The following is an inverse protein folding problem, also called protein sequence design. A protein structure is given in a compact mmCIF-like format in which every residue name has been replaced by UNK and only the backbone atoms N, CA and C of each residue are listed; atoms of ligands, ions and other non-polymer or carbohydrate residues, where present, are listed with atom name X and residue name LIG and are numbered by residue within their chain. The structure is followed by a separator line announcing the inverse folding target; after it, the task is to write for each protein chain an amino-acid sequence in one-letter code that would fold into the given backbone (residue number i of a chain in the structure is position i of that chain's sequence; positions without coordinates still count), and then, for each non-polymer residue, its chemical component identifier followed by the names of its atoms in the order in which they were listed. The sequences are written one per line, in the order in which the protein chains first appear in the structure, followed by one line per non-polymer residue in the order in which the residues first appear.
data_IF_602960088327
#
_entry.id   IF_602960088327
#
_cell.length_a   1.000
_cell.length_b   1.000
_cell.length_c   1.000
_cell.angle_alpha   90.00
_cell.angle_beta   90.00
_cell.angle_gamma   90.00
#
_symmetry.space_group_name_H-M   'P 1'
#
loop_
_entity.id
_entity.type
_entity.pdbx_description
1 polymer ?
#
# COMPACT_ATOMS: atom_id res chain seq x y z
N UNK A 1 9.96 -5.64 12.63
CA UNK A 1 9.26 -5.24 11.51
C UNK A 1 9.59 -4.50 10.85
N UNK A 2 9.89 -3.04 11.15
CA UNK A 2 10.78 -2.36 10.01
C UNK A 2 12.06 -2.54 9.56
N UNK A 3 12.42 -3.23 10.00
CA UNK A 3 14.02 -3.42 9.83
C UNK A 3 14.05 -4.08 8.47
N UNK A 4 12.74 -4.86 8.37
CA UNK A 4 13.28 -5.81 6.92
C UNK A 4 12.64 -4.70 5.68
N UNK A 5 11.80 -3.56 5.40
CA UNK A 5 11.87 -2.51 4.53
C UNK A 5 12.84 -2.07 4.04
N UNK A 6 14.31 -1.79 4.82
CA UNK A 6 15.29 -0.78 4.03
C UNK A 6 16.08 -1.31 3.23
N UNK A 7 16.57 -2.26 3.37
CA UNK A 7 17.50 -2.40 2.23
C UNK A 7 17.04 -3.49 0.99
N UNK A 8 16.06 -4.43 1.23
CA UNK A 8 16.07 -5.72 -0.02
C UNK A 8 14.98 -5.34 -0.71
N UNK A 9 13.61 -4.54 -0.21
CA UNK A 9 12.38 -3.58 -0.75
C UNK A 9 12.93 -2.81 -1.91
N UNK A 10 13.74 -2.00 -1.47
CA UNK A 10 14.15 -1.11 -2.30
C UNK A 10 15.06 -1.80 -3.59
N UNK A 11 16.10 -2.50 -3.55
CA UNK A 11 16.80 -3.50 -4.09
C UNK A 11 15.86 -4.93 -5.13
N UNK A 12 14.21 -4.73 -5.24
CA UNK A 12 13.82 -5.86 -5.82
C UNK A 12 14.01 -5.45 -7.29
N UNK A 13 14.59 -6.31 -8.31
CA UNK A 13 14.70 -6.33 -9.33
C UNK A 13 13.12 -6.78 -10.27
N UNK A 14 12.46 -5.76 -10.26
CA UNK A 14 11.42 -5.43 -11.46
C UNK A 14 11.37 -4.52 -12.77
N UNK A 15 10.59 -4.91 -13.56
CA UNK A 15 10.52 -3.97 -14.64
C UNK A 15 10.42 -2.89 -14.13
N UNK A 16 11.54 -1.59 -14.78
CA UNK A 16 11.20 0.04 -13.99
C UNK A 16 9.94 0.17 -13.87
N UNK A 17 8.93 -0.08 -14.89
CA UNK A 17 7.62 0.30 -15.65
C UNK A 17 6.40 0.33 -13.56
N UNK A 18 6.86 -1.01 -13.13
CA UNK A 18 6.36 -1.19 -11.84
C UNK A 18 6.97 -0.79 -10.40
N UNK A 19 8.47 -0.47 -10.60
CA UNK A 19 9.15 0.33 -9.55
C UNK A 19 8.04 1.64 -8.77
N UNK A 20 7.17 2.07 -9.63
CA UNK A 20 6.76 3.49 -8.81
C UNK A 20 5.60 2.87 -7.93
N UNK A 21 5.08 1.71 -8.32
CA UNK A 21 3.97 1.02 -7.34
C UNK A 21 4.86 0.51 -5.81
N UNK A 22 5.53 -0.41 -6.34
CA UNK A 22 6.35 -1.08 -5.21
C UNK A 22 6.84 -0.14 -4.36
N UNK A 23 7.10 0.49 -4.72
CA UNK A 23 7.92 1.73 -3.69
C UNK A 23 6.60 3.10 -2.97
N UNK A 24 5.51 2.87 -3.52
CA UNK A 24 4.75 2.79 -2.82
C UNK A 24 3.99 2.37 -1.73
N UNK A 25 3.86 0.95 -1.85
CA UNK A 25 3.28 0.06 -0.96
C UNK A 25 3.74 0.56 0.52
N UNK A 26 5.23 0.64 0.71
CA UNK A 26 5.45 0.46 1.99
C UNK A 26 5.36 1.56 2.75
N UNK A 27 4.97 2.95 1.89
CA UNK A 27 4.28 4.40 2.43
C UNK A 27 2.57 3.78 2.56
N UNK A 28 1.80 3.21 1.74
CA UNK A 28 0.73 3.01 1.74
C UNK A 28 0.52 2.63 2.92
N UNK A 29 0.76 1.06 3.50
CA UNK A 29 0.59 0.22 4.63
C UNK A 29 1.00 1.48 5.45
N UNK A 30 1.88 2.00 5.52
CA UNK A 30 2.24 2.24 7.00
C UNK A 30 1.16 3.60 7.53
N UNK A 31 0.78 4.37 6.44
CA UNK A 31 0.00 4.81 6.38
C UNK A 31 -1.41 4.76 7.23
N UNK A 32 -1.97 3.64 6.26
CA UNK A 32 -3.09 2.66 7.08
C UNK A 32 -3.08 2.22 8.44
N UNK A 33 -2.06 1.55 8.62
CA UNK A 33 -1.13 1.54 10.19
C UNK A 33 -1.30 2.58 10.95
N UNK A 34 -1.03 3.64 10.61
CA UNK A 34 -0.98 4.78 11.26
C UNK A 34 -2.74 5.09 11.41
N UNK A 35 -3.03 4.90 10.70
CA UNK A 35 -4.97 5.89 10.54
C UNK A 35 -5.51 4.93 12.17
N UNK A 36 -5.53 3.53 11.69
CA UNK A 36 -5.76 2.42 12.61
C UNK A 36 -5.20 2.85 13.91
N UNK A 37 -3.91 3.37 14.26
CA UNK A 37 -3.42 3.05 15.42
C UNK A 37 -4.20 4.63 15.89
N UNK A 38 -4.28 5.84 15.39
CA UNK A 38 -4.43 6.80 15.64
C UNK A 38 -6.59 6.78 16.13
N UNK A 39 -7.13 6.27 15.28
CA UNK A 39 -8.50 5.95 15.53
C UNK A 39 -8.82 4.83 17.01
N UNK A 40 -8.05 4.00 17.21
CA UNK A 40 -7.73 3.25 17.94
C UNK A 40 -7.67 4.24 19.78
N UNK A 41 -6.74 4.98 19.68
CA UNK A 41 -6.20 5.47 20.20
C UNK A 41 -7.32 6.83 20.64
N UNK A 42 -7.87 7.36 19.94
CA UNK A 42 -9.53 8.63 20.26
C UNK A 42 -10.50 7.32 20.28
N UNK A 43 -10.21 6.39 20.77
CA UNK A 43 -11.85 5.45 21.16
C UNK A 43 -12.74 4.26 19.88
N UNK A 44 -11.76 4.91 18.87
CA UNK A 44 -12.75 4.43 17.56
C UNK A 44 -12.71 2.45 17.86
N UNK A 45 -12.79 2.06 16.52
CA UNK A 45 -12.21 0.42 16.55
C UNK A 45 -12.51 1.12 14.55
N UNK A 46 -11.00 -0.31 14.45
CA UNK A 46 -10.88 -0.31 12.84
C UNK A 46 -10.67 -1.71 13.11
N UNK A 47 -11.30 -2.51 12.62
CA UNK A 47 -10.96 -4.25 12.28
C UNK A 47 -9.20 -3.88 11.46
N UNK A 48 -8.89 -5.31 11.54
CA UNK A 48 -7.55 -5.38 10.43
C UNK A 48 -8.00 -5.88 9.10
N UNK A 49 -9.24 -6.27 8.97
CA UNK A 49 -9.61 -6.26 7.46
C UNK A 49 -9.82 -5.20 6.71
N UNK A 50 -10.16 -4.33 6.99
CA UNK A 50 -10.46 -2.61 6.56
C UNK A 50 -9.04 -1.96 6.32
N UNK A 51 -8.44 -2.37 7.34
CA UNK A 51 -7.18 -1.48 7.07
C UNK A 51 -6.51 -2.81 5.43
N UNK A 52 -6.71 -3.82 5.56
CA UNK A 52 -6.13 -4.35 4.34
C UNK A 52 -6.82 -4.09 2.99
N UNK A 53 -8.40 -3.62 3.69
CA UNK A 53 -9.54 -3.47 2.33
C UNK A 53 -8.71 -1.90 1.84
N UNK A 54 -8.35 -0.91 2.70
CA UNK A 54 -8.02 0.40 2.57
C UNK A 54 -6.57 0.42 1.81
N UNK A 55 -5.58 -0.23 1.83
CA UNK A 55 -4.48 -0.66 1.64
C UNK A 55 -4.65 -0.95 -0.35
N UNK A 56 -5.30 -1.91 -0.43
CA UNK A 56 -5.71 -2.37 -1.24
C UNK A 56 -6.22 -1.61 -2.41
N UNK A 57 -7.41 -0.81 -1.75
CA UNK A 57 -8.06 0.18 -2.87
C UNK A 57 -7.09 1.43 -3.12
N UNK A 58 -6.27 1.84 -2.04
CA UNK A 58 -5.16 2.71 -2.43
C UNK A 58 -4.54 2.18 -3.51
N UNK A 59 -3.92 0.80 -3.74
CA UNK A 59 -3.49 0.09 -4.83
C UNK A 59 -3.47 0.26 -5.75
N UNK A 60 -4.64 -0.21 -5.64
CA UNK A 60 -5.75 -0.26 -7.43
C UNK A 60 -5.64 1.23 -7.51
N UNK A 61 -5.96 2.52 -7.18
CA UNK A 61 -5.91 3.86 -7.99
C UNK A 61 -4.75 4.00 -7.70
N UNK A 62 -3.57 3.84 -7.13
CA UNK A 62 -2.46 4.09 -7.85
C UNK A 62 -2.47 3.09 -9.27
N UNK A 63 -2.82 2.06 -9.09
CA UNK A 63 -1.64 1.45 -10.64
C UNK A 63 -3.13 2.16 -11.77
N UNK A 64 -4.25 2.41 -11.73
CA UNK A 64 -5.05 2.61 -12.76
C UNK A 64 -4.58 4.10 -13.12
N UNK A 65 -4.07 4.61 -11.75
CA UNK A 65 -3.62 6.25 -11.89
C UNK A 65 -2.37 6.19 -13.18
N UNK A 66 -0.99 5.13 -12.82
CA UNK A 66 -0.10 5.24 -13.33
C UNK A 66 -0.10 4.29 -14.68
N UNK A 67 -0.90 3.55 -14.61
CA UNK A 67 -0.98 2.77 -15.97
C UNK A 67 -2.45 2.90 -16.65
N UNK A 68 -2.22 3.97 -17.33
CA UNK A 68 -3.64 4.31 -17.99
C UNK A 68 -4.15 3.25 -18.97
N UNK A 69 -3.02 2.60 -19.68
CA UNK A 69 -2.78 1.58 -20.97
C UNK A 69 -3.27 0.51 -20.24
N UNK A 70 -3.26 0.18 -18.80
CA UNK A 70 -3.64 -0.96 -18.29
C UNK A 70 -4.79 -1.30 -18.03
N UNK A 71 -6.04 -2.05 -19.03
CA UNK A 71 -7.16 -1.97 -18.96
C UNK A 71 -8.14 -2.61 -17.87
N UNK A 72 -7.54 -3.56 -17.68
CA UNK A 72 -7.68 -4.85 -16.60
C UNK A 72 -6.82 -5.14 -15.15
N UNK A 73 -6.86 -3.91 -14.32
CA UNK A 73 -6.21 -4.65 -13.14
C UNK A 73 -7.25 -4.60 -12.48
N UNK A 74 -6.49 -6.21 -11.96
CA UNK A 74 -7.62 -7.05 -10.84
C UNK A 74 -7.32 -5.70 -9.31
N UNK A 75 -9.01 -5.97 -8.91
CA UNK A 75 -8.88 -5.55 -7.75
C UNK A 75 -8.83 -6.84 -6.46
N UNK A 76 -7.89 -6.10 -5.64
CA UNK A 76 -7.20 -7.44 -4.63
C UNK A 76 -7.65 -7.20 -3.38
#
# INVERSE_FOLDING_TARGET
MLYLFKSTWWKIDCEEKFKPILHAVPAMITWELWKRRNTIRHGGKVSFTRVIHEVNNNLYFLARSTYPWLKNIPFL
#
